data_IF_564962166406
#
_entry.id   IF_564962166406
#
_cell.length_a   1.000
_cell.length_b   1.000
_cell.length_c   1.000
_cell.angle_alpha   90.00
_cell.angle_beta   90.00
_cell.angle_gamma   90.00
#
_symmetry.space_group_name_H-M   'P 1'
#
loop_
_entity.id
_entity.type
_entity.pdbx_description
1 polymer ?
#
# COMPACT_ATOMS: atom_id res chain seq x y z
N UNK A 1 4.01 -16.48 18.42
CA UNK A 1 4.17 -17.99 17.06
C UNK A 1 4.71 -17.44 16.37
N UNK A 2 5.97 -17.93 15.70
CA UNK A 2 6.87 -17.70 14.85
C UNK A 2 6.28 -17.22 13.14
N UNK A 3 6.06 -16.62 12.80
CA UNK A 3 5.53 -16.48 11.41
C UNK A 3 6.73 -17.22 10.56
N UNK A 4 5.87 -18.54 9.72
CA UNK A 4 6.39 -18.91 8.75
C UNK A 4 6.41 -17.92 7.76
N UNK A 5 7.53 -17.54 7.36
CA UNK A 5 8.06 -16.77 6.13
C UNK A 5 6.80 -17.41 4.93
N UNK A 6 5.36 -16.90 4.63
CA UNK A 6 4.96 -17.35 3.11
C UNK A 6 5.81 -17.06 2.15
N UNK A 7 6.09 -18.46 1.42
CA UNK A 7 6.53 -19.20 0.86
C UNK A 7 5.72 -18.46 -0.89
N UNK A 8 6.32 -17.20 -1.56
CA UNK A 8 5.93 -16.88 -2.33
C UNK A 8 6.11 -17.54 -3.76
N UNK A 9 4.82 -17.96 -4.81
CA UNK A 9 5.19 -18.72 -5.46
C UNK A 9 4.95 -18.00 -6.84
N UNK A 10 4.65 -16.94 -6.75
CA UNK A 10 4.81 -16.25 -8.18
C UNK A 10 4.47 -14.35 -7.71
N UNK A 11 5.45 -13.37 -7.96
CA UNK A 11 4.57 -12.31 -8.23
C UNK A 11 4.73 -11.27 -9.26
N UNK A 12 3.82 -11.10 -9.49
CA UNK A 12 3.38 -9.63 -10.79
C UNK A 12 3.11 -8.41 -10.28
N UNK A 13 3.54 -7.44 -11.06
CA UNK A 13 3.23 -5.86 -10.68
C UNK A 13 2.67 -5.71 -11.65
N UNK A 14 1.56 -5.08 -11.90
CA UNK A 14 0.61 -4.34 -13.07
C UNK A 14 0.32 -3.36 -12.38
N UNK A 15 -0.44 -2.55 -13.24
CA UNK A 15 -0.87 -1.26 -13.68
C UNK A 15 -2.50 -1.66 -12.74
N UNK A 16 -2.84 -0.70 -11.73
CA UNK A 16 -4.36 -0.32 -11.30
C UNK A 16 -5.17 -1.08 -12.39
N UNK A 17 -6.53 -1.61 -11.28
CA UNK A 17 -7.89 -1.10 -12.42
C UNK A 17 -8.71 -1.05 -11.40
N UNK A 18 -9.72 -0.68 -11.62
CA UNK A 18 -11.18 -0.08 -10.78
C UNK A 18 -11.53 -1.95 -9.88
N UNK A 19 -10.81 -3.01 -10.38
CA UNK A 19 -11.36 -3.96 -9.92
C UNK A 19 -10.63 -4.48 -8.33
N UNK A 20 -9.66 -3.52 -8.55
CA UNK A 20 -8.48 -3.81 -7.48
C UNK A 20 -9.02 -2.83 -5.82
N UNK A 21 -9.75 -1.76 -6.12
CA UNK A 21 -9.97 -0.49 -5.19
C UNK A 21 -9.91 -1.24 -4.10
N UNK A 22 -11.12 -1.88 -3.78
CA UNK A 22 -11.09 -2.01 -2.19
C UNK A 22 -10.71 -2.56 -1.36
N UNK A 23 -9.23 -3.66 -2.63
CA UNK A 23 -8.18 -4.65 -1.54
C UNK A 23 -6.97 -3.87 -1.59
N UNK A 24 -6.80 -2.18 -2.32
CA UNK A 24 -6.23 -1.28 -2.49
C UNK A 24 -6.26 -0.29 -0.91
N UNK A 25 -7.77 0.14 -1.05
CA UNK A 25 -7.81 0.88 0.48
C UNK A 25 -7.83 -0.03 1.28
N UNK A 26 -7.95 -1.26 1.57
CA UNK A 26 -7.85 -1.55 2.62
C UNK A 26 -6.38 -2.22 2.82
N UNK A 27 -5.38 -2.31 2.13
CA UNK A 27 -3.81 -2.51 1.96
C UNK A 27 -3.65 -1.37 2.66
N UNK A 28 -3.87 0.12 2.50
CA UNK A 28 -3.59 1.25 2.75
C UNK A 28 -3.71 1.80 4.26
N UNK A 29 -5.57 0.91 4.59
CA UNK A 29 -5.52 1.33 5.96
C UNK A 29 -4.43 0.53 6.84
N UNK A 30 -4.50 -0.75 6.75
CA UNK A 30 -3.27 -1.58 7.20
C UNK A 30 -1.65 -1.23 7.22
N UNK A 31 -1.94 -0.68 5.99
CA UNK A 31 -0.45 -0.72 6.34
C UNK A 31 0.14 0.85 7.38
N UNK A 32 -0.48 1.52 7.68
CA UNK A 32 -0.90 3.00 7.72
C UNK A 32 -1.00 2.55 9.70
N UNK A 33 -1.70 1.56 9.62
CA UNK A 33 -1.71 0.59 11.30
C UNK A 33 -0.58 0.34 11.57
N UNK A 34 0.12 -0.07 10.90
CA UNK A 34 1.39 -1.01 11.38
C UNK A 34 2.44 -0.05 11.43
N UNK A 35 2.37 1.68 11.39
CA UNK A 35 3.22 2.75 11.57
C UNK A 35 3.00 3.49 13.12
N UNK A 36 1.64 2.92 13.61
CA UNK A 36 1.06 3.14 15.27
C UNK A 36 1.88 2.50 16.29
N UNK A 37 2.97 3.73 16.99
CA UNK A 37 3.94 2.72 17.63
C UNK A 37 3.13 2.64 19.35
N UNK A 38 3.34 1.62 20.01
CA UNK A 38 2.49 1.05 21.30
C UNK A 38 3.50 2.48 22.26
N UNK A 39 2.41 2.90 23.01
CA UNK A 39 2.41 3.98 24.16
C UNK A 39 1.72 5.36 23.09
N UNK A 40 1.02 5.75 21.39
CA UNK A 40 0.66 6.50 21.32
C UNK A 40 -0.30 7.20 22.58
N UNK A 41 -0.63 8.67 22.80
CA UNK A 41 -1.80 8.99 23.56
C UNK A 41 -2.62 9.25 22.32
N UNK A 42 -3.93 9.37 23.12
CA UNK A 42 -5.80 9.22 22.48
C UNK A 42 -5.37 10.43 21.37
N UNK A 43 -4.81 11.27 21.38
CA UNK A 43 -4.34 12.38 20.50
C UNK A 43 -4.04 12.37 18.75
N UNK A 44 -3.06 11.38 19.24
CA UNK A 44 -2.10 10.89 18.20
C UNK A 44 -2.77 9.62 17.13
N UNK A 45 -3.86 9.01 17.92
CA UNK A 45 -4.61 7.98 17.47
C UNK A 45 -5.69 8.54 16.74
N UNK A 46 -6.39 9.35 16.97
CA UNK A 46 -7.28 10.61 16.48
C UNK A 46 -6.77 10.95 15.29
N UNK A 47 -5.76 11.49 15.47
CA UNK A 47 -4.92 12.30 14.24
C UNK A 47 -4.96 11.33 13.14
N UNK A 48 -3.92 9.79 13.44
CA UNK A 48 -3.90 9.04 12.35
C UNK A 48 -4.83 8.63 11.53
N UNK A 49 -6.42 8.45 12.77
CA UNK A 49 -7.51 7.60 11.65
C UNK A 49 -7.73 8.89 11.24
N UNK A 50 -7.56 10.28 11.22
CA UNK A 50 -8.38 11.49 10.36
C UNK A 50 -6.78 11.72 9.19
N UNK A 51 -6.23 11.10 9.26
CA UNK A 51 -5.34 10.89 8.08
C UNK A 51 -5.29 10.34 7.18
N UNK A 52 -5.56 9.07 7.81
CA UNK A 52 -6.03 7.87 7.23
C UNK A 52 -7.33 8.08 6.13
N UNK A 53 -8.32 8.18 6.94
CA UNK A 53 -9.72 9.03 6.14
C UNK A 53 -9.47 9.40 5.23
N UNK A 54 -8.85 10.97 5.38
CA UNK A 54 -8.66 12.05 4.30
C UNK A 54 -7.89 11.97 3.54
N UNK A 55 -7.22 10.08 3.02
CA UNK A 55 -6.40 9.99 2.00
C UNK A 55 -6.79 9.19 1.12
N UNK A 56 -7.86 7.83 2.24
CA UNK A 56 -8.94 7.40 1.35
C UNK A 56 -10.37 8.38 0.42
N UNK A 57 -10.97 9.54 1.31
CA UNK A 57 -11.31 10.50 0.74
C UNK A 57 -10.91 11.23 -0.60
N UNK A 58 -9.69 11.39 -0.26
CA UNK A 58 -8.74 12.07 -1.51
C UNK A 58 -8.34 11.44 -2.78
N UNK A 59 -6.90 11.08 -2.65
CA UNK A 59 -6.44 10.32 -4.22
C UNK A 59 -7.07 8.68 -4.04
N UNK A 60 -6.83 8.19 -2.75
CA UNK A 60 -7.89 7.19 -3.06
C UNK A 60 -9.01 6.48 -3.76
N UNK A 61 -9.76 7.83 -3.64
CA UNK A 61 -11.30 7.65 -4.05
C UNK A 61 -11.39 8.33 -5.35
N UNK A 62 -10.16 8.75 -6.13
CA UNK A 62 -9.96 8.87 -7.54
C UNK A 62 -8.84 8.01 -8.02
N UNK A 63 -8.52 7.07 -7.79
CA UNK A 63 -7.23 6.87 -8.62
C UNK A 63 -6.69 7.05 -10.01
N UNK A 64 -7.83 6.75 -11.08
CA UNK A 64 -7.99 7.39 -12.27
C UNK A 64 -7.62 8.64 -12.88
N UNK A 65 -8.56 9.64 -12.10
CA UNK A 65 -8.08 10.41 -12.22
C UNK A 65 -7.39 11.66 -11.59
N UNK A 66 -6.61 11.15 -10.37
CA UNK A 66 -5.15 11.77 -10.06
C UNK A 66 -4.05 11.28 -10.37
N UNK A 67 -3.93 9.80 -10.70
CA UNK A 67 -2.73 9.56 -11.25
C UNK A 67 -2.62 9.33 -12.50
N UNK A 68 -3.37 8.48 -12.99
CA UNK A 68 -3.71 8.33 -14.54
C UNK A 68 -4.42 9.65 -15.49
N UNK A 69 -4.77 10.07 -15.33
CA UNK A 69 -5.60 11.22 -16.24
C UNK A 69 -4.25 12.29 -16.11
N UNK A 70 -3.35 12.51 -15.47
CA UNK A 70 -2.47 13.28 -15.11
C UNK A 70 -1.26 13.30 -15.25
N UNK A 71 -0.95 11.96 -16.14
CA UNK A 71 0.43 11.66 -16.64
C UNK A 71 1.34 10.40 -15.97
N UNK A 72 0.72 10.85 -14.31
CA UNK A 72 1.34 9.81 -13.69
C UNK A 72 0.55 8.04 -13.79
N UNK A 73 1.46 7.75 -12.91
CA UNK A 73 0.50 5.98 -12.88
C UNK A 73 0.51 5.65 -11.46
N UNK A 74 -0.13 4.12 -11.18
CA UNK A 74 -0.31 3.57 -9.78
C UNK A 74 0.10 1.73 -10.50
N UNK A 75 0.42 1.61 -9.48
CA UNK A 75 0.68 0.52 -9.49
C UNK A 75 0.37 -0.76 -8.22
N UNK A 76 -0.20 -2.03 -9.06
CA UNK A 76 -0.30 -3.26 -7.48
C UNK A 76 0.60 -4.08 -7.98
N UNK A 77 0.89 -4.82 -6.56
CA UNK A 77 1.85 -5.72 -6.82
C UNK A 77 0.59 -7.06 -6.06
N UNK A 78 0.57 -8.16 -7.08
CA UNK A 78 -0.20 -9.22 -6.66
C UNK A 78 0.93 -10.62 -6.20
N UNK A 79 0.69 -11.55 -5.31
CA UNK A 79 1.63 -12.40 -4.78
C UNK A 79 0.13 -13.51 -4.89
N UNK A 80 0.71 -14.61 -5.16
CA UNK A 80 0.68 -16.11 -4.83
C UNK A 80 1.43 -17.00 -4.07
N UNK A 81 0.62 -17.56 -3.08
CA UNK A 81 1.60 -18.20 -1.45
C UNK A 81 1.09 -19.69 -1.83
N UNK A 82 1.92 -20.97 -1.28
CA UNK A 82 1.79 -21.89 -1.38
C UNK A 82 -0.18 -22.40 -0.78
N UNK A 83 -0.84 -22.66 -1.40
CA UNK A 83 -1.95 -23.08 -0.80
C UNK A 83 -2.71 -21.66 -0.59
N UNK A 84 -2.67 -20.36 -1.37
CA UNK A 84 -3.48 -19.62 -1.26
C UNK A 84 -3.94 -18.95 -2.44
N UNK A 85 -4.88 -18.32 -2.73
CA UNK A 85 -5.49 -17.30 -3.85
C UNK A 85 -4.50 -16.53 -3.85
N UNK A 86 -4.12 -15.78 -5.27
CA UNK A 86 -3.55 -14.18 -5.25
C UNK A 86 -3.64 -13.43 -4.80
N UNK A 87 -3.11 -12.34 -4.15
CA UNK A 87 -3.89 -11.61 -3.43
C UNK A 87 -3.06 -10.27 -3.86
N UNK A 88 -3.72 -8.84 -3.79
CA UNK A 88 -2.87 -7.63 -3.47
C UNK A 88 -2.06 -7.12 -2.29
N UNK A 89 -0.34 -7.46 -2.42
CA UNK A 89 0.69 -7.36 -1.36
C UNK A 89 0.85 -6.41 -1.35
N UNK A 90 1.36 -5.27 -2.28
CA UNK A 90 1.78 -4.03 -2.58
C UNK A 90 1.13 -3.28 -3.82
N UNK A 91 1.34 -1.98 -3.12
CA UNK A 91 1.21 -0.76 -3.97
C UNK A 91 2.46 0.07 -3.72
N UNK A 92 1.75 1.11 -5.51
CA UNK A 92 2.50 2.76 -5.00
C UNK A 92 2.27 3.51 -5.92
N UNK A 93 1.89 4.50 -5.93
CA UNK A 93 1.10 5.62 -6.74
C UNK A 93 2.79 6.60 -7.02
N UNK A 94 2.10 6.77 -8.37
CA UNK A 94 2.98 8.05 -8.97
C UNK A 94 2.58 9.30 -9.32
N UNK A 95 2.63 10.19 -8.73
CA UNK A 95 1.95 11.63 -9.30
C UNK A 95 2.71 12.34 -9.90
N UNK A 96 2.43 12.74 -11.01
CA UNK A 96 3.40 13.98 -11.60
C UNK A 96 3.03 15.02 -11.62
N UNK A 97 4.11 16.02 -11.19
CA UNK A 97 3.84 17.29 -10.81
C UNK A 97 4.60 18.05 -12.13
N UNK A 98 5.21 17.90 -13.30
CA UNK A 98 6.09 18.60 -14.43
C UNK A 98 6.62 17.09 -15.13
N UNK A 99 7.26 17.82 -15.94
CA UNK A 99 7.76 16.81 -17.03
C UNK A 99 9.47 15.99 -16.69
N UNK A 100 9.78 16.51 -15.65
CA UNK A 100 10.86 16.48 -14.75
C UNK A 100 10.65 15.82 -12.96
N UNK A 101 9.26 16.05 -12.78
CA UNK A 101 9.24 16.01 -10.92
C UNK A 101 8.12 14.68 -10.98
N UNK A 102 8.55 13.93 -9.86
CA UNK A 102 7.12 13.30 -10.10
C UNK A 102 7.18 12.17 -8.27
N UNK A 103 6.22 12.36 -8.00
CA UNK A 103 6.30 11.99 -6.29
C UNK A 103 5.71 10.61 -5.89
N UNK A 104 6.31 9.91 -5.54
CA UNK A 104 5.67 9.27 -5.05
C UNK A 104 4.69 8.54 -3.77
N UNK A 105 3.53 8.28 -3.71
CA UNK A 105 2.81 8.51 -2.80
C UNK A 105 2.38 6.78 -2.41
N UNK A 106 1.98 6.70 -1.15
CA UNK A 106 0.75 5.26 -0.96
C UNK A 106 1.41 4.04 -1.37
N UNK A 107 2.55 4.55 -0.85
CA UNK A 107 4.14 3.17 -0.86
C UNK A 107 3.24 2.47 0.10
N UNK A 108 3.01 0.89 -0.18
CA UNK A 108 2.90 0.10 1.37
C UNK A 108 2.99 -1.36 0.32
N UNK A 109 3.27 -2.30 1.75
CA UNK A 109 3.61 -3.72 1.27
C UNK A 109 2.83 -4.56 2.42
N UNK A 110 2.14 -5.47 2.37
CA UNK A 110 1.33 -6.45 3.06
C UNK A 110 2.69 -7.18 3.92
N UNK A 111 2.31 -6.70 5.63
CA UNK A 111 2.97 -7.42 6.50
C UNK A 111 4.14 -8.33 6.16
N UNK A 112 3.66 -10.17 5.86
CA UNK A 112 3.62 -10.94 5.81
C UNK A 112 4.47 -10.52 4.43
N UNK A 113 5.27 -9.95 3.58
CA UNK A 113 5.46 -9.69 2.43
C UNK A 113 6.85 -8.64 2.40
N UNK A 114 6.63 -8.41 3.58
CA UNK A 114 8.20 -7.38 4.15
C UNK A 114 8.80 -8.39 4.10
N UNK A 115 10.45 -8.57 3.31
CA UNK A 115 11.49 -9.32 4.44
C UNK A 115 12.28 -8.09 4.99
N UNK A 116 12.52 -8.97 6.44
CA UNK A 116 13.14 -8.59 7.55
C UNK A 116 14.49 -8.34 6.55
N UNK A 117 14.40 -7.07 6.41
CA UNK A 117 16.66 -6.92 6.11
C UNK A 117 17.02 -7.38 7.46
N UNK A 118 17.88 -8.29 6.95
CA UNK A 118 19.02 -8.99 8.06
C UNK A 118 19.57 -7.65 8.55
N UNK A 119 19.79 -7.08 9.16
CA UNK A 119 20.62 -6.20 9.78
C UNK A 119 20.65 -6.44 11.53
N UNK A 120 21.25 -7.63 11.81
CA UNK A 120 21.74 -7.77 12.88
C UNK A 120 23.54 -7.99 12.73
N UNK A 121 23.75 -7.35 12.90
CA UNK A 121 25.08 -7.21 13.56
C UNK A 121 25.87 -7.04 15.01
#
# INVERSE_FOLDING_TARGET
MASVAQRVTTAIIRPYCGADHDAVVQLYLEGMISYSFEGEDEASKVLWARVRQASVDSDLADIEGVYFARGGHFWVALARTEGEDEQIVGMVGLQRHSDDVGELRRMSVKAGFRAWSYLQD
#
